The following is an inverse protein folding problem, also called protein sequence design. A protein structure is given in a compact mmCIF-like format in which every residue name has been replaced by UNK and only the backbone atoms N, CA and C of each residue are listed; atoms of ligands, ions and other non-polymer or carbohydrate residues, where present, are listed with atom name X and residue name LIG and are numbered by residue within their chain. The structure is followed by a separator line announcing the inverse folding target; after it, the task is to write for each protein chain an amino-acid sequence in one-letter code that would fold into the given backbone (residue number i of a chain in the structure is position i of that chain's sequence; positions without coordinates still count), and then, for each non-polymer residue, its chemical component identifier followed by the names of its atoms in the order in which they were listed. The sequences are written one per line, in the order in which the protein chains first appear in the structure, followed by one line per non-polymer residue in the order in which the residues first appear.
data_IF_940667481310
#
_entry.id   IF_940667481310
#
_cell.length_a   1.000
_cell.length_b   1.000
_cell.length_c   1.000
_cell.angle_alpha   90.00
_cell.angle_beta   90.00
_cell.angle_gamma   90.00
#
_symmetry.space_group_name_H-M   'P 1'
#
loop_
_entity.id
_entity.type
_entity.pdbx_description
1 polymer ?
#
# COMPACT_ATOMS: atom_id res chain seq x y z
N UNK A 1 -33.94 -71.64 10.70
CA UNK A 1 -32.95 -71.83 10.01
C UNK A 1 -32.77 -70.00 9.52
N UNK A 2 -31.37 -70.00 9.36
CA UNK A 2 -30.86 -68.71 9.10
C UNK A 2 -30.87 -67.42 10.01
N UNK A 3 -30.24 -67.11 10.19
CA UNK A 3 -29.98 -65.09 11.11
C UNK A 3 -28.39 -65.18 10.56
N UNK A 4 -28.23 -64.69 9.65
CA UNK A 4 -26.88 -63.97 8.75
C UNK A 4 -26.25 -62.92 9.70
N UNK A 5 -24.78 -62.89 9.99
CA UNK A 5 -24.04 -61.97 10.43
C UNK A 5 -23.75 -61.27 9.60
N UNK A 6 -23.80 -59.69 9.84
CA UNK A 6 -23.53 -58.36 9.12
C UNK A 6 -22.69 -57.39 9.56
N UNK A 7 -21.46 -57.24 9.77
CA UNK A 7 -20.53 -56.36 9.98
C UNK A 7 -21.25 -54.95 9.48
N UNK A 8 -20.93 -53.91 10.37
CA UNK A 8 -20.88 -52.94 10.01
C UNK A 8 -19.91 -51.96 10.22
N UNK A 9 -19.01 -51.28 8.98
CA UNK A 9 -17.96 -50.61 9.51
C UNK A 9 -18.01 -49.35 10.16
N UNK A 10 -16.76 -49.19 10.75
CA UNK A 10 -16.68 -47.87 11.26
C UNK A 10 -16.64 -46.75 10.07
N UNK A 11 -17.68 -46.19 9.97
CA UNK A 11 -17.61 -44.61 10.00
C UNK A 11 -17.14 -43.68 10.40
N UNK A 12 -16.05 -43.08 10.21
CA UNK A 12 -14.63 -42.31 10.60
C UNK A 12 -15.51 -40.39 9.86
N UNK A 13 -16.34 -40.09 10.08
CA UNK A 13 -16.79 -38.68 9.88
C UNK A 13 -15.61 -37.23 9.85
N UNK A 14 -14.85 -37.11 8.20
CA UNK A 14 -14.24 -35.89 8.85
C UNK A 14 -14.97 -35.18 8.12
N UNK A 15 -14.77 -34.22 9.37
CA UNK A 15 -15.69 -32.54 8.77
C UNK A 15 -14.64 -32.00 7.90
N UNK A 16 -14.88 -31.62 6.84
CA UNK A 16 -13.69 -30.12 6.16
C UNK A 16 -14.52 -29.18 6.53
N UNK A 17 -13.70 -28.60 7.42
CA UNK A 17 -13.84 -26.91 8.33
C UNK A 17 -13.53 -26.17 7.08
N UNK A 18 -13.96 -25.48 5.88
CA UNK A 18 -13.48 -24.60 5.35
C UNK A 18 -12.85 -22.92 6.14
N UNK A 19 -11.87 -22.85 6.33
CA UNK A 19 -11.01 -21.97 6.95
C UNK A 19 -10.64 -21.00 6.19
N UNK A 20 -11.69 -20.20 6.31
CA UNK A 20 -11.60 -18.59 4.92
C UNK A 20 -10.14 -18.34 5.55
N UNK A 21 -8.84 -18.69 5.12
CA UNK A 21 -7.39 -18.01 5.25
C UNK A 21 -8.17 -16.26 4.73
N UNK A 22 -8.06 -15.86 5.40
CA UNK A 22 -7.66 -13.97 5.52
C UNK A 22 -6.93 -13.50 4.53
N UNK A 23 -6.78 -13.21 3.55
CA UNK A 23 -5.27 -12.67 2.70
C UNK A 23 -4.56 -11.59 3.73
N UNK A 24 -3.84 -12.54 4.13
CA UNK A 24 -2.51 -11.79 4.91
C UNK A 24 -1.96 -11.14 3.44
N UNK A 25 -1.65 -9.63 4.28
CA UNK A 25 -1.01 -9.26 2.91
C UNK A 25 0.44 -9.61 3.54
N UNK A 26 1.34 -10.38 2.21
CA UNK A 26 2.28 -10.88 1.95
C UNK A 26 3.49 -9.59 2.06
N UNK A 27 4.12 -9.68 3.47
CA UNK A 27 5.18 -8.68 3.91
C UNK A 27 5.64 -9.05 2.15
N UNK A 28 5.83 -7.56 1.18
CA UNK A 28 6.68 -8.14 0.15
C UNK A 28 8.27 -7.99 1.04
N UNK A 29 9.33 -9.01 0.39
CA UNK A 29 10.51 -8.75 1.28
C UNK A 29 11.06 -7.35 0.71
N UNK A 30 11.08 -6.79 1.96
CA UNK A 30 12.23 -5.48 1.76
C UNK A 30 13.61 -5.66 0.96
N UNK A 31 13.27 -5.01 -0.62
CA UNK A 31 14.54 -5.71 -0.91
C UNK A 31 15.61 -5.47 -0.55
N UNK A 32 16.78 -6.18 -0.74
CA UNK A 32 18.03 -6.18 0.24
C UNK A 32 18.34 -4.62 0.48
N UNK A 33 18.65 -4.39 1.28
CA UNK A 33 18.94 -2.74 2.12
C UNK A 33 20.65 -2.96 1.36
N UNK A 34 20.26 -1.74 0.27
CA UNK A 34 21.26 -1.25 -0.65
C UNK A 34 22.44 -0.80 0.41
N UNK A 35 23.85 -1.47 0.53
CA UNK A 35 24.59 -1.42 1.80
C UNK A 35 24.68 0.20 1.63
N UNK A 36 24.96 1.27 3.14
CA UNK A 36 24.34 2.36 3.05
C UNK A 36 25.86 2.87 2.87
N UNK A 37 26.87 2.62 1.70
CA UNK A 37 28.23 3.07 1.69
C UNK A 37 28.23 4.09 0.77
N UNK A 38 27.01 4.16 -0.22
CA UNK A 38 27.45 4.97 -1.64
C UNK A 38 26.55 6.41 -1.71
N UNK A 39 25.59 6.94 -0.65
CA UNK A 39 24.52 8.19 -0.73
C UNK A 39 25.58 8.98 0.12
N UNK A 40 25.96 9.92 -0.38
CA UNK A 40 26.23 10.76 -0.06
C UNK A 40 26.00 11.81 1.07
N UNK A 41 27.09 11.72 2.26
CA UNK A 41 26.42 12.02 3.54
C UNK A 41 25.79 12.87 3.86
N UNK A 42 25.93 13.94 2.98
CA UNK A 42 25.04 15.20 3.30
C UNK A 42 23.63 15.38 1.83
N UNK A 43 23.02 14.10 1.64
CA UNK A 43 21.82 14.26 0.93
C UNK A 43 21.04 14.41 2.19
N UNK A 44 19.70 14.76 1.84
CA UNK A 44 18.57 15.12 2.74
C UNK A 44 17.65 15.19 2.25
N UNK A 45 16.34 14.92 2.76
CA UNK A 45 15.02 14.55 2.91
C UNK A 45 14.63 13.08 2.57
N UNK A 46 13.48 13.21 1.66
CA UNK A 46 12.74 11.79 1.69
C UNK A 46 12.91 11.23 0.11
N UNK A 47 12.69 9.63 0.33
CA UNK A 47 12.36 9.16 -1.02
C UNK A 47 11.02 8.39 -0.94
N UNK A 48 10.37 8.22 -1.95
CA UNK A 48 8.94 7.35 -1.66
C UNK A 48 9.18 6.85 -2.63
N UNK A 49 8.57 5.29 -2.56
CA UNK A 49 8.88 4.49 -3.95
C UNK A 49 7.63 3.43 -3.24
N UNK A 50 7.36 2.17 -4.26
CA UNK A 50 6.23 0.84 -3.91
C UNK A 50 7.13 -0.14 -4.21
N UNK A 51 6.72 -1.15 -3.77
CA UNK A 51 7.25 -2.50 -4.09
C UNK A 51 6.31 -3.50 -4.11
N UNK A 52 6.34 -4.16 -4.79
CA UNK A 52 4.99 -5.36 -5.21
C UNK A 52 5.81 -6.64 -5.33
N UNK A 53 5.17 -7.95 -5.21
CA UNK A 53 5.56 -9.44 -5.84
C UNK A 53 5.06 -9.30 -6.82
N UNK A 54 3.89 -9.07 -7.54
CA UNK A 54 4.19 -8.68 -9.33
C UNK A 54 2.90 -7.95 -9.22
N UNK A 55 2.68 -7.42 -10.74
CA UNK A 55 1.96 -6.04 -10.80
C UNK A 55 0.73 -6.77 -11.09
N UNK A 56 -0.14 -5.50 -10.23
CA UNK A 56 -1.68 -6.11 -10.15
C UNK A 56 -2.19 -7.10 -9.13
N UNK A 57 -1.26 -7.87 -8.64
CA UNK A 57 -1.81 -8.88 -7.76
C UNK A 57 -1.97 -8.77 -6.11
N UNK A 58 -2.04 -7.37 -5.84
CA UNK A 58 -2.49 -6.48 -4.72
C UNK A 58 -1.58 -6.34 -3.50
N UNK A 59 -0.84 -6.81 -3.99
CA UNK A 59 0.88 -6.81 -2.69
C UNK A 59 1.55 -5.24 -2.49
N UNK A 60 1.37 -4.64 -3.67
CA UNK A 60 1.74 -2.93 -3.94
C UNK A 60 2.02 -2.67 -2.16
N UNK A 61 3.02 -1.94 -1.59
CA UNK A 61 2.82 -1.03 -0.41
C UNK A 61 3.77 -0.19 -1.06
N UNK A 62 3.28 1.12 -0.52
CA UNK A 62 4.15 2.46 -0.41
C UNK A 62 5.34 2.62 0.50
N UNK A 63 6.66 2.85 0.30
CA UNK A 63 7.18 3.07 1.21
C UNK A 63 8.41 4.41 1.59
N UNK A 64 8.76 5.01 2.85
CA UNK A 64 9.16 6.13 3.11
C UNK A 64 10.60 6.18 3.53
N UNK A 65 11.63 6.29 2.72
CA UNK A 65 12.99 6.40 3.06
C UNK A 65 13.31 8.11 4.00
N UNK A 66 14.07 8.01 5.00
CA UNK A 66 14.55 9.43 5.16
C UNK A 66 15.87 9.14 5.34
N UNK A 67 16.42 9.88 4.29
CA UNK A 67 18.44 10.15 4.17
C UNK A 67 18.91 11.08 5.66
N UNK A 68 18.24 11.42 6.38
CA UNK A 68 18.47 12.00 7.59
C UNK A 68 18.82 10.91 8.19
N UNK A 69 17.70 10.49 9.04
CA UNK A 69 17.44 9.79 9.86
C UNK A 69 17.98 7.81 9.53
N UNK A 70 18.26 7.73 8.13
CA UNK A 70 18.80 6.47 7.75
C UNK A 70 17.51 5.95 8.05
N UNK A 71 16.38 5.21 8.22
CA UNK A 71 15.02 5.20 8.48
C UNK A 71 14.37 4.72 7.00
N UNK A 72 13.80 3.37 7.16
CA UNK A 72 12.77 3.01 6.52
C UNK A 72 11.66 3.02 7.07
N UNK A 73 10.45 2.99 6.30
CA UNK A 73 9.26 2.81 6.86
C UNK A 73 8.37 2.85 5.79
N UNK A 74 7.73 1.66 5.70
CA UNK A 74 6.25 1.25 5.24
C UNK A 74 5.46 2.14 5.16
N UNK A 75 4.64 2.72 4.68
CA UNK A 75 3.66 3.91 4.96
C UNK A 75 2.21 3.32 4.42
N UNK A 76 2.00 2.67 3.61
CA UNK A 76 0.50 2.01 3.20
C UNK A 76 0.28 1.05 4.27
N UNK A 77 -0.95 1.06 5.11
CA UNK A 77 -1.43 -0.03 5.49
C UNK A 77 -2.80 -0.71 5.06
N UNK A 78 -2.75 -1.84 5.57
CA UNK A 78 -4.39 -2.41 5.18
C UNK A 78 -5.45 -1.92 5.62
N UNK A 79 -5.49 -1.41 7.08
CA UNK A 79 -6.50 -0.68 7.13
C UNK A 79 -7.31 0.75 6.54
N UNK A 80 -6.38 1.25 5.42
CA UNK A 80 -7.10 1.82 4.24
C UNK A 80 -8.10 1.18 3.87
N UNK A 81 -8.12 -0.15 3.33
CA UNK A 81 -9.19 -0.86 2.35
C UNK A 81 -8.45 -0.73 0.88
N UNK A 82 -7.47 -0.12 0.79
CA UNK A 82 -6.66 0.50 -0.22
C UNK A 82 -5.96 -0.38 -1.10
N UNK A 83 -6.38 -1.31 -2.19
CA UNK A 83 -5.33 -2.17 -3.17
C UNK A 83 -4.14 -1.92 -4.03
N UNK A 84 -3.23 -2.44 -4.07
CA UNK A 84 -2.10 -1.70 -4.77
C UNK A 84 -1.68 -0.34 -4.79
N UNK A 85 -1.05 0.46 -3.37
CA UNK A 85 -1.26 1.23 -3.66
C UNK A 85 0.13 1.97 -3.78
N UNK A 86 0.59 2.50 -4.81
CA UNK A 86 1.46 2.85 -6.15
C UNK A 86 2.05 4.44 -6.46
N UNK A 87 2.98 4.48 -6.95
CA UNK A 87 3.11 6.13 -7.70
C UNK A 87 3.21 6.87 -6.93
N UNK A 88 3.37 6.97 -5.24
CA UNK A 88 3.48 7.69 -4.33
C UNK A 88 4.40 9.09 -4.71
N UNK A 89 3.81 10.77 -4.64
CA UNK A 89 4.68 11.71 -4.77
C UNK A 89 4.21 12.77 -3.81
N UNK A 90 5.26 13.24 -3.16
CA UNK A 90 5.13 14.18 -2.38
C UNK A 90 4.94 15.78 -2.77
N UNK A 91 3.87 16.48 -1.06
CA UNK A 91 3.95 17.94 -2.20
C UNK A 91 5.02 18.26 -1.81
N UNK A 92 5.22 19.78 -1.92
CA UNK A 92 6.25 20.76 -2.15
C UNK A 92 6.82 20.77 -0.69
N UNK A 93 5.80 21.12 0.26
CA UNK A 93 6.54 20.77 1.81
C UNK A 93 6.78 20.02 2.53
N UNK A 94 6.95 18.98 1.69
CA UNK A 94 6.77 17.45 2.39
C UNK A 94 5.63 16.76 3.63
N UNK A 95 4.86 17.40 3.51
CA UNK A 95 3.80 17.19 4.73
C UNK A 95 2.76 16.14 4.44
N UNK A 96 2.79 16.22 3.01
CA UNK A 96 1.45 15.34 2.51
C UNK A 96 1.98 14.00 1.20
N UNK A 97 1.95 13.00 0.83
CA UNK A 97 2.13 12.35 -0.35
C UNK A 97 0.67 12.34 -1.20
N UNK A 98 0.49 12.86 -2.22
CA UNK A 98 -0.46 11.73 -3.26
C UNK A 98 -0.12 10.68 -3.93
N UNK A 99 -0.95 9.53 -3.66
CA UNK A 99 -0.28 8.18 -4.42
C UNK A 99 -1.79 7.36 -5.26
N UNK A 100 -1.81 6.60 -6.56
CA UNK A 100 -2.39 5.89 -6.81
C UNK A 100 -3.12 4.32 -5.73
N UNK A 101 -4.65 4.22 -5.98
CA UNK A 101 -4.63 2.45 -5.42
C UNK A 101 -5.78 2.49 -5.89
N UNK A 102 -6.43 1.20 -5.73
CA UNK A 102 -7.75 0.58 -5.92
C UNK A 102 -8.73 0.16 -5.13
N UNK A 103 -9.84 0.82 -5.13
CA UNK A 103 -10.80 0.91 -4.48
C UNK A 103 -12.03 0.75 -5.17
N UNK A 104 -13.57 0.39 -4.65
CA UNK A 104 -14.60 0.37 -5.35
C UNK A 104 -14.31 0.23 -6.80
N UNK A 105 -13.90 -1.02 -7.53
CA UNK A 105 -13.53 -1.48 -8.81
C UNK A 105 -12.43 -0.32 -9.57
N UNK A 106 -12.42 0.76 -8.81
CA UNK A 106 -11.50 1.60 -9.94
C UNK A 106 -10.13 2.16 -9.26
N UNK A 107 -9.49 2.61 -9.73
CA UNK A 107 -8.00 3.37 -9.55
C UNK A 107 -8.39 4.75 -9.47
N UNK A 108 -7.67 4.46 -8.24
CA UNK A 108 -8.50 6.27 -7.74
C UNK A 108 -6.89 7.14 -7.05
N UNK A 109 -6.92 8.27 -7.32
CA UNK A 109 -6.02 9.33 -6.27
C UNK A 109 -6.20 9.42 -4.91
N UNK A 110 -4.97 9.25 -3.87
CA UNK A 110 -5.48 9.70 -2.36
C UNK A 110 -4.42 10.43 -2.13
N UNK A 111 -4.79 11.20 -0.95
CA UNK A 111 -3.90 12.18 -0.30
C UNK A 111 -3.97 11.79 1.06
N UNK A 112 -2.48 11.85 1.82
CA UNK A 112 -3.00 10.84 3.17
C UNK A 112 -1.22 11.99 3.46
N UNK A 113 -1.77 12.56 4.89
CA UNK A 113 -0.60 13.13 5.81
C UNK A 113 0.20 12.66 6.05
N UNK A 114 1.84 12.67 5.94
CA UNK A 114 2.92 12.18 6.35
C UNK A 114 2.88 12.00 7.94
N UNK A 115 3.18 10.60 8.20
CA UNK A 115 2.95 10.47 9.87
C UNK A 115 1.46 10.68 10.80
N UNK A 116 0.77 10.59 9.52
CA UNK A 116 -1.10 10.75 10.74
C UNK A 116 -1.86 8.88 10.74
N UNK A 117 -2.01 9.26 11.69
CA UNK A 117 -3.04 7.75 12.11
C UNK A 117 -4.27 7.86 11.21
N UNK A 118 -4.73 8.94 10.54
CA UNK A 118 -5.92 9.36 9.93
C UNK A 118 -5.53 8.48 8.56
N UNK A 119 -7.00 7.88 8.18
CA UNK A 119 -7.10 7.42 6.72
C UNK A 119 -6.68 8.33 5.64
N UNK A 120 -5.94 7.76 4.33
CA UNK A 120 -6.25 8.84 3.01
C UNK A 120 -7.58 9.13 2.59
N UNK A 121 -7.28 10.30 1.99
CA UNK A 121 -8.54 10.82 1.51
C UNK A 121 -8.34 10.22 0.33
N UNK A 122 -9.71 9.57 -0.79
CA UNK A 122 -9.90 9.71 -1.63
C UNK A 122 -10.54 10.95 -2.98
N UNK A 123 -9.24 11.73 -3.29
CA UNK A 123 -9.86 12.94 -4.42
C UNK A 123 -10.62 12.58 -5.64
N UNK A 124 -10.75 11.48 -6.36
CA UNK A 124 -10.97 11.22 -7.21
C UNK A 124 -12.47 10.31 -7.39
N UNK A 125 -12.78 9.27 -6.26
CA UNK A 125 -13.60 8.78 -5.79
C UNK A 125 -14.59 8.38 -6.90
N UNK A 126 -13.85 7.70 -8.33
CA UNK A 126 -14.47 7.01 -8.76
C UNK A 126 -14.78 5.47 -8.66
N UNK A 127 -16.10 4.89 -9.10
CA UNK A 127 -16.29 3.50 -9.40
C UNK A 127 -16.21 2.91 -10.52
N UNK A 128 -16.32 1.84 -10.84
CA UNK A 128 -16.45 0.86 -11.94
C UNK A 128 -14.62 0.59 -12.69
N UNK A 129 -14.95 0.63 -13.57
CA UNK A 129 -13.50 0.04 -14.56
C UNK A 129 -12.78 1.38 -14.69
N UNK A 130 -12.53 2.47 -14.24
CA UNK A 130 -12.19 3.77 -14.45
C UNK A 130 -10.55 3.72 -14.25
N UNK A 131 -9.76 4.61 -14.68
CA UNK A 131 -8.11 4.34 -13.91
C UNK A 131 -7.88 6.38 -13.64
N UNK A 132 -7.82 7.06 -12.29
CA UNK A 132 -7.14 7.75 -12.53
C UNK A 132 -5.50 7.19 -11.61
N UNK A 133 -4.68 8.02 -12.33
CA UNK A 133 -3.45 7.10 -12.27
C UNK A 133 -2.02 8.18 -12.41
N UNK A 134 -1.36 7.96 -11.60
CA UNK A 134 0.11 9.02 -11.61
C UNK A 134 -0.19 10.13 -11.39
N UNK A 135 -0.25 10.52 -9.94
CA UNK A 135 -0.52 11.99 -9.37
C UNK A 135 0.86 12.54 -9.27
N UNK A 136 0.95 13.77 -8.96
CA UNK A 136 2.09 14.55 -9.51
C UNK A 136 1.76 16.20 -8.96
N UNK A 137 2.43 16.78 -7.67
CA UNK A 137 2.38 18.12 -7.61
C UNK A 137 3.24 19.06 -8.74
N UNK A 138 2.18 19.96 -8.65
CA UNK A 138 3.07 21.88 -9.13
C UNK A 138 4.18 22.14 -7.96
N UNK A 139 5.36 22.26 -8.25
CA UNK A 139 6.37 22.94 -7.82
C UNK A 139 6.04 24.48 -7.14
N UNK A 140 5.17 24.69 -7.54
CA UNK A 140 4.74 26.13 -7.33
C UNK A 140 5.26 26.81 -6.33
N UNK A 141 6.52 27.20 -5.84
CA UNK A 141 6.65 27.98 -4.36
C UNK A 141 5.97 29.10 -4.68
N UNK A 142 4.61 29.39 -3.78
CA UNK A 142 3.64 30.44 -3.86
C UNK A 142 4.43 31.86 -3.10
N UNK A 143 4.57 32.37 -4.78
CA UNK A 143 4.95 33.78 -4.96
C UNK A 143 4.41 34.63 -3.61
N UNK A 144 4.89 35.05 -2.63
CA UNK A 144 4.39 36.30 -2.03
C UNK A 144 4.00 37.61 -2.96
N UNK A 145 2.76 37.58 -3.45
CA UNK A 145 2.57 39.27 -4.23
C UNK A 145 3.31 40.19 -3.39
N UNK A 146 4.21 40.50 -3.82
CA UNK A 146 4.80 42.18 -3.53
C UNK A 146 3.71 42.69 -3.13
N UNK A 147 3.55 43.68 -2.32
CA UNK A 147 2.44 44.60 -1.70
C UNK A 147 2.85 45.72 -2.93
N UNK A 148 1.61 46.30 -3.59
CA UNK A 148 1.17 47.55 -4.31
C UNK A 148 2.30 48.77 -3.73
N UNK A 149 3.13 49.74 -4.98
CA UNK A 149 3.99 50.29 -4.50
C UNK A 149 3.20 51.62 -3.37
#
# INVERSE_FOLDING_TARGET
MRSTLISLGLVASATLGLFSIGAQANCVANPPTQSNTTFPANLTGKLAYHSYASYGDGTSQIFIYDFSARTLQQVSNAAWGIKDPMNAVFSPDGKWIAFMGLTNNAWNVFFWQVGSTSMPINLTNSTGQTRNEDPKFSTDARVRSSPPP
#
